data_IF_031732525396
#
_entry.id   IF_031732525396
#
_cell.length_a   1.000
_cell.length_b   1.000
_cell.length_c   1.000
_cell.angle_alpha   90.00
_cell.angle_beta   90.00
_cell.angle_gamma   90.00
#
_symmetry.space_group_name_H-M   'P 1'
#
loop_
_entity.id
_entity.type
_entity.pdbx_description
1 polymer ?
#
# COMPACT_ATOMS: atom_id res chain seq x y z
N UNK A 1 30.51 11.18 14.22
CA UNK A 1 29.62 10.05 14.57
C UNK A 1 28.51 9.92 14.87
N UNK A 2 28.07 10.80 15.28
CA UNK A 2 26.36 11.37 15.64
C UNK A 2 25.63 10.84 14.14
N UNK A 3 25.84 11.56 12.98
CA UNK A 3 24.87 11.17 12.17
C UNK A 3 24.93 9.44 11.57
N UNK A 4 26.01 9.29 11.78
CA UNK A 4 26.14 7.49 11.20
C UNK A 4 24.83 6.73 12.65
N UNK A 5 24.86 6.79 13.68
CA UNK A 5 23.85 6.57 14.93
C UNK A 5 22.92 7.07 14.40
N UNK A 6 22.30 8.59 14.44
CA UNK A 6 21.17 9.09 13.52
C UNK A 6 20.54 8.38 12.74
N UNK A 7 21.39 7.52 11.52
CA UNK A 7 21.08 6.95 10.09
C UNK A 7 20.66 5.44 10.43
N UNK A 8 21.52 5.02 10.80
CA UNK A 8 20.83 3.51 11.70
C UNK A 8 19.98 3.63 12.45
N UNK A 9 19.61 4.25 13.34
CA UNK A 9 18.07 4.44 13.81
C UNK A 9 17.37 4.86 13.09
N UNK A 10 16.89 6.22 12.31
CA UNK A 10 16.21 6.34 11.22
C UNK A 10 15.40 4.68 10.64
N UNK A 11 16.74 4.16 9.90
CA UNK A 11 16.22 2.90 9.30
C UNK A 11 15.64 1.72 9.81
N UNK A 12 15.88 1.48 11.33
CA UNK A 12 15.03 1.39 12.12
C UNK A 12 13.64 1.35 12.16
N UNK A 13 13.34 2.28 12.72
CA UNK A 13 11.96 3.01 12.85
C UNK A 13 11.20 2.55 11.28
N UNK A 14 12.12 3.15 10.29
CA UNK A 14 11.51 2.84 8.79
C UNK A 14 11.35 1.20 8.73
N UNK A 15 12.25 0.16 8.92
CA UNK A 15 11.81 -1.41 9.12
C UNK A 15 10.49 -1.60 9.79
N UNK A 16 10.00 -0.99 10.52
CA UNK A 16 9.28 -1.21 12.21
C UNK A 16 8.19 -0.76 11.62
N UNK A 17 8.09 0.77 11.09
CA UNK A 17 7.17 0.98 10.66
C UNK A 17 6.11 0.21 9.13
N UNK A 18 7.03 0.04 8.33
CA UNK A 18 6.79 -0.77 7.34
C UNK A 18 6.25 -2.13 7.49
N UNK A 19 6.86 -3.03 8.76
CA UNK A 19 6.59 -4.33 9.15
C UNK A 19 4.74 -4.24 10.03
N UNK A 20 4.76 -3.26 10.86
CA UNK A 20 3.40 -3.41 11.32
C UNK A 20 2.60 -2.87 10.16
N UNK A 21 2.74 -2.02 9.24
CA UNK A 21 1.35 -1.10 8.44
C UNK A 21 1.21 -1.99 6.98
N UNK A 22 2.42 -3.20 6.65
CA UNK A 22 2.17 -3.71 5.68
C UNK A 22 1.05 -5.04 5.58
N UNK A 23 0.77 -5.90 6.65
CA UNK A 23 -0.42 -6.56 6.88
C UNK A 23 -1.46 -6.33 7.28
N UNK A 24 -1.59 -4.76 7.68
CA UNK A 24 -2.61 -4.09 7.73
C UNK A 24 -3.05 -3.36 6.06
N UNK A 25 -2.19 -2.92 5.71
CA UNK A 25 -2.82 -2.30 4.28
C UNK A 25 -3.14 -3.16 3.40
N UNK A 26 -2.49 -4.50 3.66
CA UNK A 26 -2.56 -6.02 2.02
C UNK A 26 -3.71 -6.26 1.81
N UNK A 27 -4.76 -6.15 3.25
CA UNK A 27 -6.14 -6.26 3.20
C UNK A 27 -7.16 -5.08 2.01
N UNK A 28 -7.03 -3.54 2.45
CA UNK A 28 -7.64 -2.90 1.44
C UNK A 28 -7.14 -2.46 -0.21
N UNK A 29 -5.81 -3.05 0.26
CA UNK A 29 -4.88 -2.38 -1.33
C UNK A 29 -5.21 -3.90 -2.12
N UNK A 30 -5.71 -5.13 -1.65
CA UNK A 30 -5.89 -6.00 -2.43
C UNK A 30 -7.31 -6.02 -2.98
N UNK A 31 -8.14 -5.77 -1.97
CA UNK A 31 -9.26 -5.53 -2.03
C UNK A 31 -9.99 -4.63 -2.99
N UNK A 32 -9.16 -3.22 -3.04
CA UNK A 32 -9.37 -2.28 -3.91
C UNK A 32 -8.64 -2.30 -5.49
N UNK A 33 -7.51 -3.38 -5.64
CA UNK A 33 -6.72 -3.85 -6.34
C UNK A 33 -7.69 -4.53 -7.76
N UNK A 34 -8.17 -5.86 -6.94
CA UNK A 34 -9.19 -6.99 -7.33
C UNK A 34 -10.25 -6.08 -7.74
N UNK A 35 -11.32 -5.55 -6.75
CA UNK A 35 -12.73 -4.63 -7.28
C UNK A 35 -12.40 -3.85 -8.39
N UNK A 36 -11.14 -3.20 -8.27
CA UNK A 36 -11.04 -2.16 -10.08
C UNK A 36 -10.81 -2.59 -10.89
N UNK A 37 -10.07 -3.68 -11.15
CA UNK A 37 -9.80 -5.32 -12.32
C UNK A 37 -10.91 -5.34 -12.63
N UNK A 38 -11.76 -6.08 -11.75
CA UNK A 38 -13.20 -6.87 -11.99
C UNK A 38 -13.89 -5.52 -12.35
N UNK A 39 -14.36 -4.62 -11.96
CA UNK A 39 -15.57 -3.62 -12.76
C UNK A 39 -14.89 -3.10 -14.00
N UNK A 40 -13.45 -2.89 -14.18
CA UNK A 40 -12.71 -2.25 -15.81
C UNK A 40 -13.05 -3.71 -16.58
N UNK A 41 -13.36 -4.74 -16.06
CA UNK A 41 -13.57 -6.18 -17.07
C UNK A 41 -14.56 -5.63 -17.41
N UNK A 42 -15.82 -5.66 -16.56
CA UNK A 42 -17.00 -5.71 -16.50
C UNK A 42 -17.78 -4.53 -17.49
N UNK A 43 -17.11 -3.34 -17.34
CA UNK A 43 -17.19 -1.98 -17.92
C UNK A 43 -16.94 -2.42 -19.23
N UNK A 44 -15.76 -2.72 -19.67
CA UNK A 44 -15.66 -3.37 -21.26
C UNK A 44 -16.50 -3.92 -21.79
N UNK A 45 -17.24 -5.12 -21.03
CA UNK A 45 -18.15 -5.65 -21.70
C UNK A 45 -19.55 -5.41 -21.67
N UNK A 46 -19.77 -4.35 -21.27
CA UNK A 46 -20.95 -3.48 -21.07
C UNK A 46 -21.81 -4.14 -20.02
N UNK A 47 -20.97 -4.66 -18.76
CA UNK A 47 -22.08 -5.60 -18.03
C UNK A 47 -21.92 -4.62 -16.51
N UNK A 48 -21.77 -3.73 -16.71
CA UNK A 48 -21.19 -2.61 -15.68
C UNK A 48 -22.51 -2.05 -14.36
N UNK A 49 -23.95 -1.69 -15.15
CA UNK A 49 -25.00 -1.78 -14.36
C UNK A 49 -25.21 -3.10 -13.99
N UNK A 50 -25.24 -4.17 -13.78
CA UNK A 50 -25.65 -5.04 -13.19
C UNK A 50 -25.02 -5.41 -11.59
N UNK A 51 -23.27 -5.13 -12.42
CA UNK A 51 -22.17 -4.97 -10.65
C UNK A 51 -21.79 -4.04 -10.33
N UNK A 52 -22.67 -2.61 -10.25
CA UNK A 52 -22.44 -1.51 -9.32
C UNK A 52 -21.84 -1.43 -7.95
N UNK A 53 -22.28 -2.70 -7.49
CA UNK A 53 -22.13 -2.92 -5.96
C UNK A 53 -20.13 -3.08 -5.86
N UNK A 54 -19.90 -3.45 -6.83
CA UNK A 54 -18.06 -3.78 -6.73
C UNK A 54 -17.29 -2.15 -6.78
N UNK A 55 -18.00 -1.41 -7.15
CA UNK A 55 -17.61 -0.02 -7.37
C UNK A 55 -17.69 0.51 -5.58
N UNK A 56 -19.02 -0.23 -5.19
CA UNK A 56 -19.46 0.36 -4.07
C UNK A 56 -18.03 -0.59 -2.96
N UNK A 57 -17.94 -1.51 -3.10
CA UNK A 57 -17.17 -2.06 -2.12
C UNK A 57 -15.79 -1.41 -2.38
N UNK A 58 -15.18 -1.25 -3.96
CA UNK A 58 -14.13 -0.58 -4.42
C UNK A 58 -13.69 1.13 -2.97
N UNK A 59 -14.90 1.85 -3.48
CA UNK A 59 -14.74 2.53 -2.78
C UNK A 59 -14.89 2.20 -1.24
N UNK A 60 -15.31 1.55 -0.45
CA UNK A 60 -15.33 0.98 1.41
C UNK A 60 -16.86 1.11 1.58
N UNK A 61 -18.03 1.10 0.64
CA UNK A 61 -19.11 0.97 0.93
C UNK A 61 -19.52 -0.36 1.13
N UNK A 62 -19.67 -1.23 2.12
CA UNK A 62 -20.22 -2.37 2.33
C UNK A 62 -21.46 -2.58 2.35
N UNK A 63 -22.39 -1.88 2.33
CA UNK A 63 -23.82 -1.50 2.66
C UNK A 63 -24.17 -1.27 4.41
N UNK A 64 -24.20 -2.27 4.87
CA UNK A 64 -23.98 -1.93 6.73
C UNK A 64 -23.08 -0.95 6.64
N UNK A 65 -21.44 -1.51 6.32
CA UNK A 65 -20.45 -0.67 6.83
C UNK A 65 -20.03 0.22 5.96
N UNK A 66 -20.38 1.47 6.37
CA UNK A 66 -19.88 2.45 4.78
C UNK A 66 -18.89 3.38 5.76
N UNK A 67 -17.38 2.99 5.03
CA UNK A 67 -16.60 3.64 4.88
C UNK A 67 -16.12 4.43 3.75
N UNK A 68 -16.81 4.91 2.85
CA UNK A 68 -16.14 5.45 1.57
C UNK A 68 -15.87 7.01 1.98
N UNK A 69 -16.04 7.26 3.13
CA UNK A 69 -15.33 8.55 3.58
C UNK A 69 -13.70 8.45 4.13
N UNK A 70 -13.87 7.61 4.36
CA UNK A 70 -12.49 7.68 4.99
C UNK A 70 -11.51 6.33 4.01
N UNK A 71 -12.30 5.54 4.00
CA UNK A 71 -11.53 4.12 2.76
C UNK A 71 -10.21 4.90 1.99
N UNK A 72 -11.17 5.75 0.79
CA UNK A 72 -9.97 5.61 0.02
C UNK A 72 -8.50 6.62 0.27
N UNK A 73 -9.04 7.22 1.17
CA UNK A 73 -7.94 7.83 1.91
C UNK A 73 -6.79 6.94 2.61
N UNK A 74 -7.48 6.04 3.44
CA UNK A 74 -6.51 5.16 4.16
C UNK A 74 -5.64 3.98 2.79
N UNK A 75 -5.97 3.77 2.19
CA UNK A 75 -6.01 3.15 0.84
C UNK A 75 -4.72 3.67 0.51
N UNK A 76 -5.19 5.12 -0.44
CA UNK A 76 -3.62 6.04 -0.36
C UNK A 76 -2.39 6.33 -0.08
N UNK A 77 -2.98 6.29 1.35
CA UNK A 77 -1.93 7.11 2.46
C UNK A 77 -1.23 6.07 2.51
N UNK A 78 -1.50 4.69 3.17
CA UNK A 78 -1.33 3.78 3.17
C UNK A 78 -0.40 2.90 1.93
N UNK A 79 -0.59 2.92 0.94
CA UNK A 79 -0.18 2.93 -0.24
C UNK A 79 1.29 3.84 -0.49
N UNK A 80 1.45 4.76 -0.01
CA UNK A 80 2.39 6.16 -0.13
C UNK A 80 3.57 5.77 0.93
N UNK A 81 2.97 5.23 2.03
CA UNK A 81 3.78 4.80 3.22
C UNK A 81 4.76 4.00 2.91
N UNK A 82 3.93 2.57 2.70
CA UNK A 82 4.75 1.15 2.06
C UNK A 82 5.49 1.49 1.02
N UNK A 83 5.17 2.48 0.05
CA UNK A 83 5.63 2.84 -1.56
C UNK A 83 7.40 3.51 -0.80
N UNK A 84 6.88 4.34 0.22
CA UNK A 84 7.94 5.08 0.73
C UNK A 84 9.36 4.20 1.67
N UNK A 85 9.09 3.78 2.44
CA UNK A 85 9.16 2.74 3.49
C UNK A 85 9.99 1.87 2.71
N UNK A 86 9.14 0.77 1.95
CA UNK A 86 9.74 0.05 0.61
C UNK A 86 11.18 0.11 -0.10
N UNK A 87 10.91 1.56 -0.87
CA UNK A 87 12.28 2.14 -1.68
C UNK A 87 13.49 2.22 -0.56
N UNK A 88 13.21 3.15 0.57
CA UNK A 88 14.04 3.20 1.55
C UNK A 88 14.80 2.11 1.63
N UNK A 89 14.24 1.57 1.81
CA UNK A 89 14.78 0.15 2.27
C UNK A 89 15.47 -0.84 1.27
N UNK A 90 15.23 -1.09 -0.05
CA UNK A 90 15.59 -1.41 -1.42
C UNK A 90 17.30 -0.25 -1.63
N UNK A 91 16.91 0.80 -1.74
CA UNK A 91 18.46 1.33 -1.85
C UNK A 91 19.31 1.49 -0.77
N UNK A 92 19.24 0.88 0.58
CA UNK A 92 19.36 0.87 1.52
C UNK A 92 20.61 -0.22 1.32
N UNK A 93 19.98 -1.28 0.86
CA UNK A 93 20.60 -2.49 0.37
C UNK A 93 21.22 -2.47 -0.87
N UNK A 94 20.98 -2.23 -1.83
CA UNK A 94 21.99 -2.08 -2.77
C UNK A 94 23.06 -1.76 -2.59
N UNK A 95 23.62 -0.48 -1.51
CA UNK A 95 24.48 0.12 -0.87
C UNK A 95 25.41 -0.67 -0.61
N UNK A 96 24.92 -1.52 0.25
CA UNK A 96 25.25 -2.84 0.55
C UNK A 96 26.17 -3.73 0.07
N UNK A 97 25.35 -4.25 -0.86
CA UNK A 97 26.20 -4.91 -1.75
C UNK A 97 27.10 -4.68 -2.54
N UNK A 98 27.24 -3.35 -3.13
CA UNK A 98 28.33 -2.44 -4.06
C UNK A 98 30.04 -2.12 -3.40
N UNK A 99 29.80 -2.42 -1.87
CA UNK A 99 30.78 -2.51 -1.26
C UNK A 99 32.20 -3.99 -1.54
N UNK A 100 32.97 -3.95 -2.70
CA UNK A 100 33.91 -5.07 -3.02
C UNK A 100 34.82 -5.23 -1.44
N UNK A 101 34.96 -6.33 -0.75
CA UNK A 101 35.43 -7.17 -0.44
C UNK A 101 37.30 -6.89 -0.64
N UNK A 102 37.71 -5.81 -0.11
CA UNK A 102 39.62 -6.14 0.11
C UNK A 102 40.04 -7.25 1.28
#
# INVERSE_FOLDING_TARGET
METTKKRSQYFKYIRHLHRILAPIMLLPLLLTTITGIIYQILDLAGKEKNFKWILDWHKGDFGVINLESFYPFLTALGLFILIFTGISMWRTMQRTSSKPAT
#
